data_IF_890897676261
#
_entry.id   IF_890897676261
#
_cell.length_a   1.000
_cell.length_b   1.000
_cell.length_c   1.000
_cell.angle_alpha   90.00
_cell.angle_beta   90.00
_cell.angle_gamma   90.00
#
_symmetry.space_group_name_H-M   'P 1'
#
loop_
_entity.id
_entity.type
_entity.pdbx_description
1 polymer ?
#
# COMPACT_ATOMS: atom_id res chain seq x y z
N UNK A 1 -9.64 -19.72 -5.31
CA UNK A 1 -8.33 -20.72 -5.49
C UNK A 1 -8.15 -21.12 -4.32
N UNK A 2 -7.91 -22.17 -3.78
CA UNK A 2 -7.18 -23.08 -2.70
C UNK A 2 -5.98 -22.89 -2.53
N UNK A 3 -5.03 -21.81 -3.35
CA UNK A 3 -4.27 -21.30 -2.42
C UNK A 3 -4.06 -19.63 -2.46
N UNK A 4 -4.60 -18.88 -1.96
CA UNK A 4 -5.42 -18.18 -1.98
C UNK A 4 -5.75 -17.77 -0.96
N UNK A 5 -5.50 -16.52 -0.24
CA UNK A 5 -6.13 -15.74 1.49
C UNK A 5 -7.73 -15.73 0.76
N UNK A 6 -8.62 -15.96 1.86
CA UNK A 6 -10.22 -15.80 1.46
C UNK A 6 -9.94 -14.28 1.51
N UNK A 7 -11.25 -13.62 0.98
CA UNK A 7 -11.23 -11.85 0.62
C UNK A 7 -11.58 -11.64 2.38
N UNK A 8 -12.19 -12.45 2.99
CA UNK A 8 -13.08 -11.83 4.83
C UNK A 8 -11.37 -11.69 5.55
N UNK A 9 -10.31 -12.77 4.99
CA UNK A 9 -9.00 -12.88 5.99
C UNK A 9 -8.01 -11.72 5.67
N UNK A 10 -8.38 -11.23 4.04
CA UNK A 10 -7.47 -10.40 3.80
C UNK A 10 -7.97 -8.95 4.46
N UNK A 11 -9.04 -8.56 4.31
CA UNK A 11 -9.74 -7.70 4.88
C UNK A 11 -9.35 -7.49 6.53
N UNK A 12 -9.48 -8.72 6.96
CA UNK A 12 -9.22 -8.60 8.69
C UNK A 12 -7.68 -8.13 8.91
N UNK A 13 -6.69 -8.56 8.12
CA UNK A 13 -5.63 -8.61 8.43
C UNK A 13 -5.32 -6.81 7.56
N UNK A 14 -5.80 -6.38 6.74
CA UNK A 14 -5.73 -4.95 6.18
C UNK A 14 -6.41 -3.95 7.48
N UNK A 15 -7.16 -4.02 8.51
CA UNK A 15 -8.03 -3.53 9.73
C UNK A 15 -6.80 -3.57 10.86
N UNK A 16 -6.21 -4.54 10.80
CA UNK A 16 -5.30 -4.78 11.90
C UNK A 16 -3.35 -3.76 11.86
N UNK A 17 -3.44 -3.53 10.49
CA UNK A 17 -2.14 -3.12 9.93
C UNK A 17 -3.03 -1.81 10.16
N UNK A 18 -4.04 -1.41 9.61
CA UNK A 18 -4.22 0.49 9.45
C UNK A 18 -5.04 0.74 10.63
N UNK A 19 -5.28 -0.38 11.73
CA UNK A 19 -5.70 -0.27 13.02
C UNK A 19 -6.55 0.57 12.99
N UNK A 20 -7.50 0.44 11.76
CA UNK A 20 -9.07 1.11 10.93
C UNK A 20 -10.19 0.11 11.00
N UNK A 21 -10.68 -0.21 12.40
CA UNK A 21 -12.49 -1.41 12.19
C UNK A 21 -13.01 -0.66 11.07
N UNK A 22 -13.17 0.58 10.62
CA UNK A 22 -14.15 0.77 10.11
C UNK A 22 -14.11 0.18 8.20
N UNK A 23 -13.08 -0.18 8.04
CA UNK A 23 -12.58 -0.47 6.45
C UNK A 23 -13.83 -1.82 6.52
N UNK A 24 -14.47 -1.51 5.40
CA UNK A 24 -15.25 -2.72 5.43
C UNK A 24 -14.88 -3.68 4.16
N UNK A 25 -15.05 -4.71 4.16
CA UNK A 25 -14.98 -5.55 3.41
C UNK A 25 -15.70 -5.51 1.82
N UNK A 26 -16.75 -4.30 2.07
CA UNK A 26 -17.86 -4.06 0.24
C UNK A 26 -16.92 -2.75 -0.03
N UNK A 27 -16.35 -1.83 0.43
CA UNK A 27 -15.37 -1.00 0.22
C UNK A 27 -14.26 -1.40 -0.60
N UNK A 28 -14.11 -2.72 -0.52
CA UNK A 28 -12.34 -3.16 -1.05
C UNK A 28 -13.11 -4.25 -2.03
N UNK A 29 -12.03 -4.12 -3.61
CA UNK A 29 -12.70 -5.22 -4.70
C UNK A 29 -11.46 -5.53 -4.78
N UNK A 30 -11.24 -6.71 -4.36
CA UNK A 30 -10.34 -7.46 -4.42
C UNK A 30 -10.43 -8.84 -5.33
N UNK A 31 -9.67 -9.30 -6.68
CA UNK A 31 -10.32 -10.60 -7.38
C UNK A 31 -9.07 -11.36 -7.32
N UNK A 32 -9.14 -12.83 -7.85
CA UNK A 32 -8.06 -13.24 -8.80
C UNK A 32 -8.25 -12.99 -9.82
N UNK A 33 -6.83 -12.47 -11.25
CA UNK A 33 -6.92 -12.56 -11.96
C UNK A 33 -6.63 -14.20 -12.73
N UNK A 34 -7.36 -14.34 -13.40
CA UNK A 34 -7.87 -15.36 -14.19
C UNK A 34 -7.43 -15.64 -15.41
N UNK A 35 -6.17 -16.58 -16.03
CA UNK A 35 -5.99 -16.84 -17.50
C UNK A 35 -7.15 -16.40 -18.70
N UNK A 36 -7.26 -15.83 -19.20
CA UNK A 36 -8.47 -16.55 -20.19
C UNK A 36 -8.14 -17.28 -21.12
N UNK A 37 -7.00 -18.05 -21.25
CA UNK A 37 -6.31 -19.23 -22.47
C UNK A 37 -7.55 -20.27 -22.89
N UNK A 38 -9.12 -19.91 -22.29
CA UNK A 38 -10.03 -20.63 -22.88
C UNK A 38 -10.59 -20.09 -24.31
N UNK A 39 -10.89 -18.52 -24.74
CA UNK A 39 -11.94 -18.15 -25.39
C UNK A 39 -10.92 -17.90 -26.58
N UNK A 40 -9.70 -18.15 -27.09
CA UNK A 40 -9.09 -18.43 -28.16
C UNK A 40 -7.87 -18.84 -28.13
N UNK A 41 -8.10 -20.09 -28.31
CA UNK A 41 -6.91 -21.50 -28.31
C UNK A 41 -5.88 -21.13 -28.51
N UNK A 42 -4.90 -20.15 -28.83
CA UNK A 42 -3.51 -19.76 -29.28
C UNK A 42 -2.54 -19.07 -28.22
N UNK A 43 -3.25 -18.49 -27.10
CA UNK A 43 -1.85 -17.81 -26.14
C UNK A 43 -1.76 -18.97 -25.19
N UNK A 44 -0.21 -19.33 -25.01
CA UNK A 44 0.11 -20.02 -23.92
C UNK A 44 0.45 -19.74 -22.12
N UNK A 45 -0.03 -20.12 -21.79
CA UNK A 45 -0.42 -19.86 -20.27
C UNK A 45 0.70 -18.83 -19.77
N UNK A 46 1.21 -17.78 -20.10
CA UNK A 46 1.69 -16.72 -19.59
C UNK A 46 1.19 -15.13 -20.18
N UNK A 47 1.09 -15.66 -21.27
CA UNK A 47 1.05 -13.95 -22.20
C UNK A 47 -0.76 -13.74 -22.29
N UNK A 48 -1.54 -14.58 -22.09
CA UNK A 48 -2.68 -14.25 -21.94
C UNK A 48 -3.13 -14.00 -20.18
N UNK A 49 -2.08 -14.12 -19.45
CA UNK A 49 -2.12 -13.71 -17.95
C UNK A 49 -1.47 -12.47 -17.77
N UNK A 50 -0.38 -12.28 -18.93
CA UNK A 50 -0.21 -11.17 -19.19
C UNK A 50 -0.73 -9.72 -19.41
N UNK A 51 -1.41 -10.32 -20.22
CA UNK A 51 -2.71 -9.34 -20.83
C UNK A 51 -3.21 -9.02 -19.94
N UNK A 52 -4.30 -9.64 -19.55
CA UNK A 52 -5.37 -9.93 -17.95
C UNK A 52 -4.26 -8.91 -17.11
N UNK A 53 -3.40 -8.97 -16.74
CA UNK A 53 -2.70 -8.09 -15.62
C UNK A 53 -2.91 -6.83 -16.04
N UNK A 54 -2.59 -7.01 -18.10
CA UNK A 54 -2.23 -5.31 -18.14
C UNK A 54 -3.65 -4.46 -18.46
N UNK A 55 -4.84 -5.79 -18.65
CA UNK A 55 -5.87 -4.46 -18.60
C UNK A 55 -6.34 -4.29 -16.94
N UNK A 56 -5.58 -5.14 -15.44
CA UNK A 56 -6.11 -4.14 -14.48
C UNK A 56 -5.43 -3.35 -14.53
N UNK A 57 -4.22 -2.69 -14.96
CA UNK A 57 -3.30 -1.61 -14.97
C UNK A 57 -4.27 -0.28 -16.05
N UNK A 58 -5.27 -0.84 -16.85
CA UNK A 58 -5.67 0.41 -17.43
C UNK A 58 -7.21 0.73 -16.69
N UNK A 59 -7.35 2.70 -17.22
CA UNK A 59 -7.82 3.51 -16.26
C UNK A 59 -8.39 3.86 -14.79
N UNK A 60 -7.72 3.91 -13.93
CA UNK A 60 -8.23 4.28 -12.68
C UNK A 60 -9.65 4.76 -12.82
N UNK A 61 -9.65 5.84 -13.48
CA UNK A 61 -10.79 7.10 -13.82
C UNK A 61 -10.83 6.85 -14.98
N UNK A 62 -12.09 6.75 -15.37
CA UNK A 62 -12.45 6.62 -16.88
C UNK A 62 -13.07 8.60 -17.03
N UNK A 63 -13.04 8.85 -18.56
CA UNK A 63 -12.98 10.40 -19.09
C UNK A 63 -14.57 10.75 -18.30
N UNK A 64 -15.31 9.32 -18.59
CA UNK A 64 -16.89 9.64 -18.34
C UNK A 64 -16.63 10.68 -16.85
N UNK A 65 -15.98 9.67 -15.69
CA UNK A 65 -15.61 9.92 -14.39
C UNK A 65 -15.94 10.88 -14.38
N UNK A 66 -14.67 11.79 -14.87
CA UNK A 66 -14.25 13.36 -15.36
C UNK A 66 -15.56 14.58 -15.57
N UNK A 67 -15.85 13.96 -16.04
CA UNK A 67 -17.26 15.03 -16.66
C UNK A 67 -17.85 15.06 -15.70
N UNK A 68 -19.19 13.62 -15.42
CA UNK A 68 -19.76 13.68 -14.88
C UNK A 68 -19.88 13.87 -13.04
N UNK A 69 -18.92 13.89 -12.65
CA UNK A 69 -18.68 14.74 -11.69
C UNK A 69 -17.40 15.18 -11.28
N UNK A 70 -17.65 16.50 -11.50
CA UNK A 70 -16.46 17.40 -11.56
C UNK A 70 -16.14 17.40 -10.09
N UNK A 71 -16.50 17.66 -9.07
CA UNK A 71 -16.34 18.19 -7.92
C UNK A 71 -15.55 17.27 -7.25
N UNK A 72 -16.28 15.65 -7.37
CA UNK A 72 -15.62 14.76 -7.31
C UNK A 72 -14.43 14.34 -7.62
N UNK A 73 -13.94 14.64 -8.85
CA UNK A 73 -12.71 14.17 -9.54
C UNK A 73 -11.88 15.27 -8.81
N UNK A 74 -11.93 16.88 -8.92
CA UNK A 74 -10.89 17.52 -7.97
C UNK A 74 -11.19 16.99 -6.19
N UNK A 75 -11.65 16.67 -5.62
CA UNK A 75 -11.22 16.05 -4.40
C UNK A 75 -10.70 14.81 -4.63
N UNK A 76 -10.83 13.59 -5.63
CA UNK A 76 -10.05 12.83 -5.67
C UNK A 76 -8.10 13.37 -5.99
N UNK A 77 -8.46 14.30 -7.14
CA UNK A 77 -7.09 14.99 -7.42
C UNK A 77 -6.17 15.38 -5.90
N UNK A 78 -7.59 16.17 -5.22
CA UNK A 78 -6.29 16.37 -3.72
C UNK A 78 -5.91 15.64 -2.91
N UNK A 79 -6.59 14.69 -2.84
CA UNK A 79 -6.46 13.22 -2.00
C UNK A 79 -5.20 12.54 -2.28
N UNK A 80 -5.21 12.08 -3.27
CA UNK A 80 -4.00 11.65 -4.17
C UNK A 80 -2.88 12.37 -4.71
N UNK A 81 -3.14 13.61 -4.49
CA UNK A 81 -1.51 14.64 -4.62
C UNK A 81 -0.80 13.84 -3.68
N UNK A 82 0.61 14.11 -4.08
CA UNK A 82 1.58 13.13 -3.65
C UNK A 82 1.48 12.09 -3.25
N UNK A 83 0.61 11.17 -3.26
CA UNK A 83 0.45 10.28 -3.08
C UNK A 83 1.35 8.92 -4.37
N UNK A 84 1.52 7.72 -3.81
CA UNK A 84 2.03 6.96 -4.52
C UNK A 84 0.76 6.51 -4.78
N UNK A 85 0.45 6.32 -6.76
CA UNK A 85 -0.59 5.68 -7.06
C UNK A 85 0.10 3.92 -7.79
N UNK A 86 0.84 3.71 -7.94
CA UNK A 86 1.61 2.51 -8.19
C UNK A 86 2.41 2.01 -7.26
N UNK A 87 2.15 1.09 -6.36
CA UNK A 87 2.88 -0.05 -5.29
C UNK A 87 3.17 -1.10 -6.18
N UNK A 88 4.54 -1.75 -6.28
CA UNK A 88 4.80 -2.94 -6.83
C UNK A 88 5.68 -3.75 -5.94
N UNK A 89 5.52 -4.77 -5.99
CA UNK A 89 5.71 -6.03 -5.04
C UNK A 89 6.07 -7.23 -6.16
N UNK A 90 6.68 -8.19 -5.08
CA UNK A 90 7.27 -9.42 -5.75
C UNK A 90 7.81 -9.62 -7.50
N UNK A 91 7.41 -10.51 -8.19
CA UNK A 91 7.83 -10.91 -9.57
C UNK A 91 8.06 -8.96 -10.01
N UNK A 92 6.77 -8.82 -10.03
CA UNK A 92 6.53 -7.46 -10.69
C UNK A 92 7.45 -6.16 -10.11
N UNK A 93 7.81 -5.96 -9.08
CA UNK A 93 8.89 -5.08 -8.39
C UNK A 93 9.67 -4.95 -9.99
N UNK A 94 10.31 -5.85 -10.60
CA UNK A 94 11.59 -5.61 -11.31
C UNK A 94 11.36 -4.69 -12.92
N UNK A 95 9.68 -4.89 -13.22
CA UNK A 95 8.90 -4.66 -14.07
C UNK A 95 8.30 -3.51 -14.08
N UNK A 96 7.41 -3.15 -12.96
CA UNK A 96 7.02 -1.85 -13.04
C UNK A 96 7.80 -0.83 -11.56
N UNK A 97 8.92 -0.30 -11.91
CA UNK A 97 9.14 0.79 -11.51
C UNK A 97 8.91 1.57 -12.02
N UNK A 98 8.05 3.06 -11.69
CA UNK A 98 7.68 4.05 -12.23
C UNK A 98 8.31 5.29 -11.76
N UNK A 99 9.12 4.84 -10.89
CA UNK A 99 10.24 5.77 -11.07
C UNK A 99 11.45 4.50 -10.08
N UNK A 100 12.93 5.40 -10.43
CA UNK A 100 13.89 4.82 -9.38
C UNK A 100 13.94 5.19 -8.24
N UNK A 101 13.03 5.11 -7.02
CA UNK A 101 13.21 5.89 -5.56
C UNK A 101 14.35 5.25 -4.79
N UNK A 102 14.98 7.09 -5.14
CA UNK A 102 15.97 6.78 -4.27
C UNK A 102 16.02 6.83 -2.69
N UNK A 103 16.67 6.42 -2.16
CA UNK A 103 16.21 6.09 -0.64
C UNK A 103 15.97 7.61 0.04
N UNK A 104 16.80 8.40 -0.71
CA UNK A 104 16.56 9.75 -0.10
C UNK A 104 14.92 10.43 -0.30
N UNK A 105 14.55 9.60 -1.65
CA UNK A 105 12.82 9.81 -1.43
C UNK A 105 11.71 9.01 -0.58
N UNK A 106 12.35 7.68 0.05
CA UNK A 106 11.79 7.03 1.13
C UNK A 106 12.19 7.82 2.65
N UNK A 107 12.76 8.84 2.70
CA UNK A 107 13.35 9.33 3.94
C UNK A 107 12.71 10.43 4.16
N UNK A 108 12.18 11.34 3.24
CA UNK A 108 11.42 12.69 3.32
C UNK A 108 10.19 12.83 4.61
N UNK A 109 11.03 13.10 5.85
CA UNK A 109 10.03 13.39 7.00
C UNK A 109 9.20 14.74 6.36
N UNK A 110 8.13 15.00 6.75
CA UNK A 110 7.04 16.32 6.16
C UNK A 110 8.23 17.28 7.09
N UNK A 111 8.68 18.27 6.68
CA UNK A 111 8.89 19.16 7.47
C UNK A 111 10.61 18.50 8.21
N UNK A 112 11.85 18.74 8.28
CA UNK A 112 13.15 18.69 8.92
C UNK A 112 12.58 19.80 10.32
N UNK A 113 11.97 19.29 11.29
CA UNK A 113 12.20 19.69 12.63
C UNK A 113 13.58 19.95 12.26
N UNK A 114 14.03 21.12 12.69
CA UNK A 114 15.72 21.36 13.14
C UNK A 114 15.16 21.29 14.72
N UNK A 115 15.19 20.45 15.04
CA UNK A 115 15.41 20.11 16.60
C UNK A 115 16.56 19.64 16.56
N UNK A 116 17.56 20.71 17.41
CA UNK A 116 18.82 20.13 17.75
C UNK A 116 18.67 18.77 18.36
N UNK A 117 19.26 17.68 18.04
CA UNK A 117 18.83 16.61 18.71
C UNK A 117 19.92 16.38 20.06
N UNK A 118 19.35 17.22 20.78
CA UNK A 118 20.51 17.44 22.32
C UNK A 118 20.80 16.08 22.66
N UNK A 119 20.97 14.85 21.99
CA UNK A 119 20.93 13.52 22.23
C UNK A 119 20.56 12.53 23.62
N UNK A 120 19.60 13.27 23.87
CA UNK A 120 19.02 12.26 25.09
C UNK A 120 18.42 11.39 23.75
N UNK A 121 17.71 9.91 24.84
CA UNK A 121 17.11 8.99 24.63
C UNK A 121 16.08 8.39 25.19
N UNK A 122 14.96 8.27 24.78
CA UNK A 122 14.06 7.95 25.56
C UNK A 122 13.95 6.17 25.33
N UNK A 123 14.09 5.33 26.44
CA UNK A 123 14.16 3.91 25.87
C UNK A 123 12.57 3.56 26.35
N UNK A 124 12.59 2.16 25.04
CA UNK A 124 11.43 1.09 25.34
C UNK A 124 11.93 0.08 25.12
N UNK A 125 10.77 -0.15 26.09
CA UNK A 125 11.09 -2.15 25.99
C UNK A 125 10.09 -3.29 25.40
N UNK A 126 10.32 -4.08 24.86
CA UNK A 126 9.12 -5.30 24.70
C UNK A 126 8.80 -5.83 25.74
N UNK A 127 7.32 -5.98 25.90
CA UNK A 127 7.16 -6.70 27.68
C UNK A 127 6.11 -7.62 26.16
N UNK A 128 6.95 -9.22 26.65
CA UNK A 128 6.14 -10.44 26.60
C UNK A 128 5.03 -10.58 26.40
N UNK A 129 4.18 -10.37 27.48
CA UNK A 129 3.26 -11.08 28.42
C UNK A 129 2.23 -9.65 27.27
N UNK A 130 2.49 -8.74 27.63
CA UNK A 130 1.21 -7.69 26.99
C UNK A 130 1.55 -7.39 24.96
N UNK A 131 2.55 -8.32 24.74
CA UNK A 131 3.15 -7.95 23.60
C UNK A 131 3.28 -6.65 22.61
N UNK A 132 3.76 -5.22 23.65
CA UNK A 132 3.78 -4.44 23.04
C UNK A 132 5.03 -3.79 23.29
N UNK A 133 5.73 -2.87 23.15
CA UNK A 133 6.68 -1.76 23.63
C UNK A 133 6.06 -1.03 25.03
N UNK A 134 6.70 -0.97 25.62
CA UNK A 134 6.23 -0.01 26.81
C UNK A 134 7.43 0.67 27.03
N UNK A 135 7.41 2.07 27.72
CA UNK A 135 8.23 3.14 28.31
C UNK A 135 9.16 2.32 29.79
N UNK A 136 10.67 2.32 29.32
CA UNK A 136 11.35 1.88 30.30
C UNK A 136 12.20 3.17 30.76
N UNK A 137 11.86 3.57 31.74
CA UNK A 137 12.59 5.11 31.98
C UNK A 137 13.90 4.68 32.72
N UNK A 138 14.25 3.69 33.03
CA UNK A 138 15.52 3.12 33.68
C UNK A 138 16.62 3.24 32.64
N UNK A 139 16.43 2.99 31.48
CA UNK A 139 17.26 2.72 30.56
C UNK A 139 17.52 4.40 29.59
N UNK A 140 16.98 5.19 29.96
CA UNK A 140 17.08 6.37 29.47
C UNK A 140 18.12 6.79 29.51
N UNK A 141 18.60 7.91 28.09
CA UNK A 141 19.95 8.49 28.26
C UNK A 141 19.88 10.26 27.80
N UNK A 142 20.58 10.70 29.39
CA UNK A 142 20.80 11.84 29.17
C UNK A 142 20.83 12.72 27.96
N UNK A 143 20.95 14.26 28.02
CA UNK A 143 21.36 14.83 26.53
C UNK A 143 22.79 14.89 27.29
N UNK A 144 23.38 14.84 25.96
CA UNK A 144 25.36 14.59 25.90
C UNK A 144 25.35 16.20 26.29
#
# INVERSE_FOLDING_TARGET
GSKYVKHARWVEIWQECMRDPTISPSGVHVQAIKDRSSETGTEVGGAALQRAVSETLKYSVKPSDMTNDPDWFLELTRQSHKRRFVATGGVLKKVLRVDEETDSDLVKRGGAEEGEDDGSRLAFNWREVERRYRRAPNGDKPAR
#
